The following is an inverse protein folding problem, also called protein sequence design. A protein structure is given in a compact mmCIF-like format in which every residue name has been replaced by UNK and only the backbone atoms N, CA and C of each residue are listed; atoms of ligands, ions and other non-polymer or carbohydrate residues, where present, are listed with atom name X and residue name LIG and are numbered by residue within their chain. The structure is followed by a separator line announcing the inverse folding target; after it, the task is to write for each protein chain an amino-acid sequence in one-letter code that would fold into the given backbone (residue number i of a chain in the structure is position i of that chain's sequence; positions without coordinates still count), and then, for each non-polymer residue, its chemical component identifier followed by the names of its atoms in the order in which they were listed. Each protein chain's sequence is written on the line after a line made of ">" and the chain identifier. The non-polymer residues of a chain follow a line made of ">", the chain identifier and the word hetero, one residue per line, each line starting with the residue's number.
data_IF_925166940772
#
_entry.id   IF_925166940772
#
_cell.length_a   1.000
_cell.length_b   1.000
_cell.length_c   1.000
_cell.angle_alpha   90.00
_cell.angle_beta   90.00
_cell.angle_gamma   90.00
#
_symmetry.space_group_name_H-M   'P 1'
#
loop_
_entity.id
_entity.type
_entity.pdbx_description
1 polymer ?
#
# COMPACT_ATOMS: atom_id res chain seq x y z
N UNK A 1 -8.94 -34.85 -47.49
CA UNK A 1 -8.31 -35.90 -46.70
C UNK A 1 -8.75 -35.64 -44.69
N UNK A 2 -9.32 -36.28 -44.31
CA UNK A 2 -10.00 -35.33 -42.78
C UNK A 2 -9.38 -37.09 -41.78
N UNK A 3 -8.39 -36.45 -40.95
CA UNK A 3 -7.62 -37.42 -40.27
C UNK A 3 -8.72 -37.26 -38.95
N UNK A 4 -9.49 -38.42 -38.42
CA UNK A 4 -10.15 -38.38 -36.95
C UNK A 4 -9.00 -38.80 -36.14
N UNK A 5 -8.89 -38.13 -34.94
CA UNK A 5 -8.32 -38.69 -33.80
C UNK A 5 -8.87 -39.53 -32.48
N UNK A 6 -8.60 -40.73 -32.64
CA UNK A 6 -9.70 -41.35 -31.27
C UNK A 6 -8.99 -41.01 -29.82
N UNK A 7 -9.25 -40.60 -29.50
CA UNK A 7 -9.08 -40.72 -27.68
C UNK A 7 -9.21 -41.58 -26.79
N UNK A 8 -8.52 -42.56 -26.61
CA UNK A 8 -9.00 -43.67 -25.41
C UNK A 8 -8.75 -43.19 -24.03
N UNK A 9 -9.57 -43.44 -23.69
CA UNK A 9 -10.33 -42.97 -22.14
C UNK A 9 -9.52 -44.28 -21.20
N UNK A 10 -8.27 -43.81 -20.80
CA UNK A 10 -8.30 -44.85 -19.73
C UNK A 10 -8.65 -44.19 -18.34
N UNK A 11 -9.74 -45.17 -17.98
CA UNK A 11 -10.00 -45.17 -16.32
C UNK A 11 -8.69 -45.42 -15.25
N UNK A 12 -8.13 -44.82 -14.31
CA UNK A 12 -7.57 -45.32 -13.12
C UNK A 12 -8.64 -45.27 -12.03
N UNK A 13 -9.00 -46.17 -11.68
CA UNK A 13 -9.28 -46.75 -10.32
C UNK A 13 -8.39 -46.59 -9.13
N UNK A 14 -8.95 -45.51 -8.56
CA UNK A 14 -7.88 -45.40 -6.97
C UNK A 14 -8.53 -45.79 -6.47
N UNK A 15 -8.02 -46.71 -5.03
CA UNK A 15 -8.83 -47.33 -4.06
C UNK A 15 -8.44 -46.54 -3.03
N UNK A 16 -9.61 -45.93 -2.21
CA UNK A 16 -9.39 -45.74 -1.25
C UNK A 16 -8.78 -46.64 0.46
N UNK A 17 -7.92 -46.72 0.59
CA UNK A 17 -7.31 -47.35 1.64
C UNK A 17 -7.82 -46.47 2.82
N UNK A 18 -8.87 -46.86 3.66
CA UNK A 18 -9.02 -46.33 4.95
C UNK A 18 -8.50 -46.89 6.37
N UNK A 19 -7.79 -45.84 6.49
CA UNK A 19 -6.04 -45.69 7.61
C UNK A 19 -7.08 -45.29 8.89
N UNK A 20 -7.55 -45.87 9.66
CA UNK A 20 -7.63 -45.23 11.07
C UNK A 20 -6.45 -44.92 11.80
N UNK A 21 -6.31 -43.42 11.96
CA UNK A 21 -5.73 -43.57 13.11
C UNK A 21 -6.17 -42.53 14.26
N UNK A 22 -6.34 -42.91 15.39
CA UNK A 22 -6.82 -41.93 16.64
C UNK A 22 -6.03 -41.08 17.40
N UNK A 23 -6.82 -39.62 17.11
CA UNK A 23 -6.51 -38.33 17.63
C UNK A 23 -5.86 -38.33 18.86
N UNK A 24 -4.65 -37.73 18.94
CA UNK A 24 -3.48 -37.30 19.60
C UNK A 24 -4.12 -36.65 20.87
N UNK A 25 -3.92 -37.06 22.37
CA UNK A 25 -4.56 -36.15 23.56
C UNK A 25 -4.28 -34.69 23.37
N UNK A 26 -4.23 -33.73 23.30
CA UNK A 26 -4.12 -32.52 23.61
C UNK A 26 -3.31 -31.90 25.17
N UNK A 27 -2.00 -32.33 24.98
CA UNK A 27 -1.26 -31.35 26.00
C UNK A 27 -0.99 -30.48 26.34
N UNK A 28 -1.07 -29.31 26.85
CA UNK A 28 -1.35 -28.28 27.06
C UNK A 28 -0.05 -27.20 27.49
N UNK A 29 0.17 -27.40 26.11
CA UNK A 29 1.61 -26.76 26.18
C UNK A 29 2.25 -25.44 26.63
N UNK A 30 2.80 -24.63 27.95
CA UNK A 30 3.20 -23.52 28.02
C UNK A 30 4.00 -22.76 27.18
N UNK A 31 3.18 -21.49 27.17
CA UNK A 31 3.50 -20.43 25.84
C UNK A 31 4.63 -20.25 25.94
N UNK A 32 6.04 -19.93 24.99
CA UNK A 32 6.93 -20.21 24.72
C UNK A 32 7.70 -18.80 25.03
N UNK A 33 8.60 -18.72 25.44
CA UNK A 33 9.56 -17.63 25.97
C UNK A 33 9.89 -16.37 25.10
N UNK A 34 9.58 -15.47 25.36
CA UNK A 34 9.69 -14.17 24.14
C UNK A 34 10.93 -14.56 23.42
N UNK A 35 10.79 -14.42 22.15
CA UNK A 35 11.97 -14.37 21.48
C UNK A 35 12.69 -13.36 21.68
N UNK A 36 14.28 -13.71 21.63
CA UNK A 36 15.38 -12.61 21.68
C UNK A 36 15.52 -11.87 20.55
N UNK A 37 15.36 -10.46 20.90
CA UNK A 37 16.13 -9.73 19.54
C UNK A 37 16.57 -10.19 18.63
N UNK A 38 16.49 -10.34 17.20
CA UNK A 38 16.91 -10.93 16.03
C UNK A 38 17.87 -10.28 15.72
N UNK A 39 19.10 -10.92 15.82
CA UNK A 39 20.59 -10.98 15.47
C UNK A 39 19.81 -9.82 13.82
N UNK A 40 20.65 -8.86 13.67
CA UNK A 40 21.01 -7.83 12.53
C UNK A 40 21.03 -8.49 11.00
N UNK A 41 20.52 -8.69 10.28
CA UNK A 41 19.95 -9.31 9.35
C UNK A 41 21.42 -9.45 8.36
N UNK A 42 21.95 -10.13 8.11
CA UNK A 42 23.48 -10.61 7.07
C UNK A 42 22.84 -10.98 5.47
N UNK A 43 22.57 -10.04 4.47
CA UNK A 43 22.29 -10.60 3.15
C UNK A 43 23.01 -9.31 2.49
N UNK A 44 22.19 -9.58 0.87
CA UNK A 44 22.44 -8.54 0.21
C UNK A 44 21.55 -7.98 0.14
N UNK A 45 20.37 -8.03 0.67
CA UNK A 45 19.05 -7.05 0.84
C UNK A 45 18.94 -6.12 2.39
N UNK A 46 19.74 -6.61 3.23
CA UNK A 46 20.54 -5.80 4.30
C UNK A 46 21.75 -4.46 3.82
N UNK A 47 22.32 -5.23 2.87
CA UNK A 47 23.58 -4.21 2.33
C UNK A 47 22.40 -3.01 1.43
N UNK A 48 22.08 -3.55 0.53
CA UNK A 48 21.00 -2.44 -0.02
C UNK A 48 20.19 -1.38 0.96
N UNK A 49 19.59 -1.91 1.86
CA UNK A 49 18.76 -0.80 2.83
C UNK A 49 19.58 -0.16 3.57
N UNK A 50 20.73 -0.67 4.07
CA UNK A 50 21.75 0.19 4.28
C UNK A 50 22.59 1.47 3.38
N UNK A 51 22.55 1.36 2.34
CA UNK A 51 22.92 2.35 1.59
C UNK A 51 21.59 3.15 0.77
N UNK A 52 20.31 3.15 1.41
CA UNK A 52 19.27 3.81 1.30
C UNK A 52 19.00 5.01 2.25
N UNK A 53 19.24 5.88 1.96
CA UNK A 53 19.34 7.13 2.96
C UNK A 53 17.84 7.70 3.24
N UNK A 54 16.85 7.30 2.57
CA UNK A 54 15.39 7.60 2.58
C UNK A 54 15.35 7.41 4.33
N UNK A 55 14.13 8.18 4.90
CA UNK A 55 13.57 8.01 6.02
C UNK A 55 12.28 6.78 6.04
N UNK A 56 13.15 5.72 6.96
CA UNK A 56 11.99 4.38 7.35
C UNK A 56 10.93 4.55 7.95
N UNK A 57 9.48 4.58 7.38
CA UNK A 57 8.35 4.63 7.47
C UNK A 57 8.04 3.17 8.55
N UNK A 58 7.84 3.05 9.49
CA UNK A 58 7.88 1.75 10.30
C UNK A 58 6.30 1.42 9.98
N UNK A 59 5.91 0.30 9.25
CA UNK A 59 4.53 -0.15 8.88
C UNK A 59 4.41 -1.31 9.22
N UNK A 60 3.77 -2.27 9.68
CA UNK A 60 3.12 -3.51 9.92
C UNK A 60 2.42 -4.06 8.36
N UNK A 61 2.32 -5.26 8.17
CA UNK A 61 2.60 -5.87 7.26
C UNK A 61 1.68 -5.60 6.66
N UNK A 62 0.35 -5.63 7.13
CA UNK A 62 -0.84 -5.64 6.46
C UNK A 62 -0.96 -3.68 5.94
N UNK A 63 -0.53 -3.17 6.72
CA UNK A 63 -0.75 -1.52 6.69
C UNK A 63 0.39 -0.79 5.05
N UNK A 64 1.54 -2.15 5.00
CA UNK A 64 2.70 -1.42 4.28
C UNK A 64 2.05 -1.95 2.48
N UNK A 65 1.32 -3.39 2.74
CA UNK A 65 0.74 -3.76 1.68
C UNK A 65 -0.51 -2.91 1.32
N UNK A 66 -1.34 -2.75 1.75
CA UNK A 66 -2.30 -1.54 1.48
C UNK A 66 -2.00 -0.67 1.15
N UNK A 67 -0.94 0.47 1.87
CA UNK A 67 -0.30 1.25 1.32
C UNK A 67 0.11 0.96 -0.42
N UNK A 68 0.60 0.35 -0.80
CA UNK A 68 1.13 -0.42 -2.12
C UNK A 68 0.01 -0.58 -2.86
N UNK A 69 -1.34 -1.25 -2.07
CA UNK A 69 -2.01 -1.28 -3.24
C UNK A 69 -2.75 -0.06 -3.44
N UNK A 70 -3.13 0.67 -2.51
CA UNK A 70 -3.53 2.43 -2.56
C UNK A 70 -2.40 3.21 -3.88
N UNK A 71 -1.22 2.95 -3.81
CA UNK A 71 -0.04 3.58 -4.83
C UNK A 71 -0.42 3.43 -5.93
N UNK A 72 -0.67 1.40 -6.51
CA UNK A 72 -1.14 1.15 -7.43
C UNK A 72 -2.17 1.75 -7.90
N UNK A 73 -3.17 1.69 -6.95
CA UNK A 73 -4.60 2.43 -7.50
C UNK A 73 -4.42 4.01 -8.08
N UNK A 74 -3.45 4.73 -7.32
CA UNK A 74 -3.18 6.30 -7.67
C UNK A 74 -2.82 6.16 -9.04
N UNK A 75 -1.61 5.30 -9.25
CA UNK A 75 -0.82 5.38 -10.63
C UNK A 75 -2.52 4.55 -11.96
N UNK A 76 -3.16 3.88 -11.59
CA UNK A 76 -4.37 3.95 -12.57
C UNK A 76 -5.03 5.29 -12.74
N UNK A 77 -5.26 5.82 -11.29
CA UNK A 77 -6.15 7.07 -11.48
C UNK A 77 -5.34 8.11 -12.31
N UNK A 78 -3.93 8.34 -12.27
CA UNK A 78 -3.64 9.46 -13.39
C UNK A 78 -3.58 9.05 -14.62
N UNK A 79 -3.25 7.70 -14.97
CA UNK A 79 -3.39 7.39 -16.12
C UNK A 79 -5.02 7.31 -16.42
N UNK A 80 -6.01 7.08 -15.86
CA UNK A 80 -7.03 7.71 -16.61
C UNK A 80 -7.44 8.91 -16.71
N UNK A 81 -6.95 9.50 -15.51
CA UNK A 81 -7.43 11.40 -15.95
C UNK A 81 -6.42 11.70 -17.11
N UNK A 82 -5.26 11.21 -17.55
CA UNK A 82 -4.62 11.55 -18.84
C UNK A 82 -5.39 11.22 -20.26
N UNK A 83 -5.77 10.08 -19.96
CA UNK A 83 -6.61 9.83 -20.97
C UNK A 83 -7.96 10.37 -21.41
N UNK A 84 -8.63 10.42 -19.89
CA UNK A 84 -9.92 11.39 -20.40
C UNK A 84 -9.72 12.68 -20.42
N UNK A 85 -8.90 13.16 -20.51
CA UNK A 85 -8.59 14.91 -20.68
C UNK A 85 -7.88 14.73 -22.29
N UNK A 86 -7.56 14.17 -22.59
CA UNK A 86 -6.89 14.06 -23.94
C UNK A 86 -8.37 14.03 -24.77
N UNK A 87 -9.19 12.97 -24.66
CA UNK A 87 -10.55 13.12 -24.60
C UNK A 87 -11.44 14.71 -24.76
N UNK A 88 -11.34 15.05 -23.30
CA UNK A 88 -12.10 16.21 -23.11
C UNK A 88 -13.42 15.44 -22.35
N UNK A 89 -13.10 14.08 -21.95
CA UNK A 89 -13.93 13.51 -21.03
C UNK A 89 -14.03 13.70 -19.47
N UNK A 90 -15.02 14.99 -19.35
CA UNK A 90 -14.44 15.71 -17.67
C UNK A 90 -15.22 14.75 -16.90
N UNK A 91 -16.31 13.81 -17.43
CA UNK A 91 -17.33 13.48 -16.02
C UNK A 91 -15.89 11.93 -15.83
N UNK A 92 -15.15 11.62 -16.43
CA UNK A 92 -14.34 10.42 -16.31
C UNK A 92 -13.02 11.45 -15.14
N UNK A 93 -12.38 12.20 -15.74
CA UNK A 93 -11.40 12.86 -15.54
C UNK A 93 -12.04 13.31 -13.58
N UNK A 94 -13.00 13.72 -13.16
CA UNK A 94 -13.54 14.04 -12.09
C UNK A 94 -13.80 12.83 -11.50
N UNK A 95 -14.22 11.58 -12.21
CA UNK A 95 -14.12 10.30 -11.18
C UNK A 95 -12.79 9.43 -11.00
N UNK A 96 -11.88 9.72 -11.78
CA UNK A 96 -10.45 9.39 -11.73
C UNK A 96 -9.84 10.12 -10.70
N UNK A 97 -10.07 11.72 -10.47
CA UNK A 97 -9.37 12.44 -9.45
C UNK A 97 -9.82 12.23 -8.02
N UNK A 98 -11.65 11.71 -8.16
CA UNK A 98 -12.26 11.33 -6.75
C UNK A 98 -11.80 10.45 -5.75
N UNK A 99 -11.30 9.07 -6.34
CA UNK A 99 -10.48 8.23 -6.14
C UNK A 99 -9.23 8.40 -5.21
N UNK A 100 -8.52 9.65 -5.31
CA UNK A 100 -7.48 9.98 -5.18
C UNK A 100 -7.54 11.34 -4.46
N UNK A 101 -8.59 11.94 -4.27
CA UNK A 101 -8.93 13.73 -3.66
C UNK A 101 -8.94 13.05 -2.43
N UNK A 102 -9.32 14.12 -1.53
CA UNK A 102 -9.46 13.67 -0.14
C UNK A 102 -10.18 13.38 0.81
N UNK A 103 -10.43 13.08 1.59
CA UNK A 103 -11.57 12.11 2.51
C UNK A 103 -10.84 12.06 3.95
N UNK A 104 -12.08 11.84 4.74
CA UNK A 104 -11.75 11.75 6.33
C UNK A 104 -10.94 10.69 6.69
N UNK A 105 -11.53 9.23 5.83
CA UNK A 105 -11.33 8.59 5.92
C UNK A 105 -9.63 8.44 5.42
N UNK A 106 -9.24 9.17 4.41
CA UNK A 106 -7.97 9.16 4.13
C UNK A 106 -6.87 9.70 5.29
N UNK A 107 -7.44 11.10 5.35
CA UNK A 107 -6.85 11.36 6.97
C UNK A 107 -6.07 10.33 8.10
N UNK A 108 -7.00 9.92 8.49
CA UNK A 108 -7.11 9.14 9.73
C UNK A 108 -5.99 7.72 8.83
N UNK A 109 -6.14 7.64 7.85
CA UNK A 109 -5.70 6.32 7.48
C UNK A 109 -4.05 7.11 7.17
N UNK A 110 -3.54 8.42 6.83
CA UNK A 110 -2.38 8.76 6.45
C UNK A 110 -1.49 8.94 7.94
N UNK A 111 -2.41 9.87 9.03
CA UNK A 111 -2.02 9.49 10.24
C UNK A 111 -2.05 8.19 10.87
N UNK A 112 -2.42 7.53 10.66
CA UNK A 112 -2.67 6.68 11.34
C UNK A 112 -0.97 5.55 10.87
N UNK A 113 -0.82 5.50 9.57
CA UNK A 113 0.69 5.21 8.79
C UNK A 113 1.60 6.15 9.07
N UNK A 114 1.54 7.06 9.11
CA UNK A 114 2.86 7.99 9.50
C UNK A 114 2.90 8.31 11.30
N UNK A 115 2.60 7.86 11.94
CA UNK A 115 2.56 8.01 13.44
C UNK A 115 3.99 8.07 14.05
N UNK A 116 4.78 7.07 12.79
CA UNK A 116 6.22 6.56 13.55
C UNK A 116 7.35 7.29 12.74
N UNK A 117 6.57 8.09 11.51
CA UNK A 117 7.68 8.80 10.31
C UNK A 117 7.30 10.26 10.64
N UNK A 118 8.03 11.35 11.19
CA UNK A 118 7.71 12.60 11.21
C UNK A 118 8.17 13.33 9.80
N UNK A 119 6.78 14.05 9.22
CA UNK A 119 7.11 14.49 7.67
C UNK A 119 6.39 13.68 6.61
N UNK A 120 5.70 12.49 6.87
CA UNK A 120 5.22 11.38 6.43
C UNK A 120 3.49 11.88 6.31
N UNK A 121 3.06 12.01 7.42
CA UNK A 121 1.41 12.05 7.41
C UNK A 121 1.42 13.83 6.16
N UNK A 122 2.09 14.69 6.44
CA UNK A 122 1.93 16.02 5.41
C UNK A 122 2.28 15.63 4.51
N UNK A 123 3.08 14.81 3.93
CA UNK A 123 3.67 14.60 2.57
C UNK A 123 2.30 13.88 1.93
N UNK A 124 1.72 12.55 2.57
CA UNK A 124 0.64 11.53 2.10
C UNK A 124 -0.54 13.06 2.00
N UNK A 125 -1.07 13.75 3.05
CA UNK A 125 -2.35 14.63 2.92
C UNK A 125 -1.96 15.72 1.87
N UNK A 126 -0.76 16.47 1.45
CA UNK A 126 -0.52 16.92 0.19
C UNK A 126 -0.70 16.44 -0.92
N UNK A 127 -0.28 15.04 -1.51
CA UNK A 127 -0.77 14.63 -2.63
C UNK A 127 -2.32 14.67 -2.37
N UNK A 128 -2.94 14.19 -1.84
CA UNK A 128 -4.60 13.99 -1.19
C UNK A 128 -4.81 15.68 -2.30
N UNK A 129 -4.45 16.32 -1.11
CA UNK A 129 -5.07 18.26 -1.47
C UNK A 129 -4.98 17.93 -2.93
N UNK A 130 -3.50 17.79 -3.83
CA UNK A 130 -3.09 18.56 -4.92
C UNK A 130 -4.17 17.36 -6.06
N UNK A 131 -4.71 16.55 -6.25
CA UNK A 131 -5.63 15.81 -6.72
C UNK A 131 -7.16 16.68 -6.19
N UNK A 132 -7.36 17.26 -5.33
CA UNK A 132 -8.43 18.06 -5.39
C UNK A 132 -8.29 19.30 -6.48
N UNK A 133 -7.62 19.33 -6.55
CA UNK A 133 -7.23 20.41 -7.52
C UNK A 133 -7.39 20.10 -8.66
N UNK A 134 -7.37 18.64 -9.03
CA UNK A 134 -7.56 18.18 -10.55
C UNK A 134 -9.14 18.26 -10.54
N UNK A 135 -9.72 17.68 -9.61
CA UNK A 135 -11.42 17.57 -9.80
C UNK A 135 -12.47 19.03 -10.15
N UNK A 136 -11.69 19.83 -9.14
CA UNK A 136 -12.30 21.03 -9.81
C UNK A 136 -11.76 21.94 -10.96
N UNK A 137 -10.91 21.77 -11.15
CA UNK A 137 -10.06 22.01 -12.47
C UNK A 137 -11.02 21.59 -13.47
N UNK A 138 -11.22 19.94 -13.31
CA UNK A 138 -12.38 19.49 -14.55
C UNK A 138 -13.54 19.80 -14.46
N UNK A 139 -14.11 20.15 -13.54
CA UNK A 139 -15.62 20.76 -13.70
C UNK A 139 -15.87 22.11 -14.23
N UNK A 140 -14.64 23.02 -13.90
CA UNK A 140 -14.47 24.28 -14.85
C UNK A 140 -13.88 24.03 -16.09
N UNK A 141 -14.05 22.41 -16.82
CA UNK A 141 -13.64 22.22 -18.13
C UNK A 141 -12.51 23.03 -18.44
N UNK A 142 -11.31 22.96 -17.42
CA UNK A 142 -9.76 24.01 -18.09
C UNK A 142 -8.84 22.64 -18.11
N UNK A 143 -8.16 22.49 -18.79
CA UNK A 143 -7.46 21.66 -19.15
C UNK A 143 -5.78 21.72 -18.82
N UNK A 144 -5.75 23.01 -19.20
CA UNK A 144 -4.58 23.72 -18.41
C UNK A 144 -4.66 23.93 -16.98
N UNK A 145 -5.41 24.04 -16.08
CA UNK A 145 -5.51 23.82 -15.09
C UNK A 145 -5.79 22.73 -14.57
N UNK A 146 -6.48 21.27 -15.30
CA UNK A 146 -5.86 20.25 -15.12
C UNK A 146 -4.35 19.43 -15.31
N UNK A 147 -3.52 19.89 -16.42
CA UNK A 147 -2.31 19.53 -16.55
C UNK A 147 -1.44 19.84 -15.70
N UNK A 148 -1.83 21.25 -15.08
CA UNK A 148 -0.97 22.00 -13.41
C UNK A 148 -1.23 21.56 -12.66
N UNK A 149 -2.35 20.94 -11.96
CA UNK A 149 -2.78 20.31 -10.91
C UNK A 149 -2.31 19.13 -11.05
N UNK A 150 -2.29 18.10 -12.13
CA UNK A 150 -1.66 16.53 -12.43
C UNK A 150 -0.33 17.07 -11.97
N UNK A 151 0.50 18.08 -12.62
CA UNK A 151 1.91 17.84 -12.42
C UNK A 151 2.21 18.09 -11.05
N UNK A 152 1.72 18.88 -10.37
CA UNK A 152 1.82 19.26 -8.66
C UNK A 152 1.46 17.65 -8.38
N UNK A 153 0.45 17.04 -8.52
CA UNK A 153 0.08 15.73 -8.06
C UNK A 153 1.81 14.36 -8.79
N UNK A 154 1.93 14.76 -9.05
CA UNK A 154 3.17 13.94 -9.65
C UNK A 154 4.70 14.62 -9.05
N UNK A 155 4.54 15.20 -8.70
CA UNK A 155 5.75 16.08 -8.22
C UNK A 155 5.80 15.46 -6.39
N UNK A 156 4.39 15.68 -6.07
CA UNK A 156 4.30 14.62 -4.48
C UNK A 156 4.48 13.26 -4.64
N UNK A 157 4.52 12.46 -5.59
CA UNK A 157 4.56 11.28 -6.02
C UNK A 157 6.11 11.11 -5.34
N UNK A 158 7.05 11.79 -6.44
CA UNK A 158 8.43 12.19 -6.66
C UNK A 158 9.36 12.44 -5.15
N UNK A 159 8.66 13.68 -5.02
CA UNK A 159 9.08 14.11 -3.10
C UNK A 159 8.81 13.00 -2.26
N UNK A 160 8.04 12.32 -2.16
CA UNK A 160 7.42 11.01 -1.21
C UNK A 160 8.59 10.12 -1.42
N UNK A 161 8.83 9.44 -2.81
CA UNK A 161 9.30 8.78 -2.82
C UNK A 161 11.27 8.80 -2.99
N UNK A 162 11.40 9.68 -2.79
CA UNK A 162 12.83 10.38 -3.08
C UNK A 162 13.06 10.50 -1.25
N UNK A 163 12.23 10.80 -0.24
CA UNK A 163 12.26 11.08 0.71
C UNK A 163 12.19 9.90 1.94
N UNK A 164 11.19 9.09 1.55
CA UNK A 164 10.67 7.68 2.50
C UNK A 164 10.80 6.28 1.85
N UNK A 165 10.71 5.85 2.75
CA UNK A 165 10.90 3.98 2.41
C UNK A 165 10.00 3.33 3.48
N UNK A 166 9.18 2.53 2.91
CA UNK A 166 8.80 0.94 3.65
C UNK A 166 9.62 0.75 4.71
N UNK A 167 9.63 0.43 6.18
CA UNK A 167 10.13 -0.54 6.58
C UNK A 167 8.98 -1.24 7.26
N UNK A 168 9.34 -2.47 7.40
CA UNK A 168 8.40 -3.68 7.59
C UNK A 168 8.79 -4.16 8.83
N UNK A 169 7.80 -4.06 10.08
CA UNK A 169 7.95 -4.29 11.58
C UNK A 169 6.62 -4.74 12.33
N UNK A 170 6.98 -5.82 13.39
CA UNK A 170 5.88 -6.18 13.87
C UNK A 170 4.79 -5.44 15.04
N UNK A 171 3.92 -5.91 15.31
CA UNK A 171 3.04 -5.03 16.08
C UNK A 171 3.37 -4.47 17.04
N UNK A 172 4.08 -4.72 18.12
CA UNK A 172 4.97 -4.77 19.86
C UNK A 172 5.91 -4.04 19.09
N UNK A 173 6.62 -3.33 17.92
CA UNK A 173 7.65 -2.69 17.46
C UNK A 173 7.15 -1.79 16.86
N UNK A 174 6.20 -1.42 16.35
CA UNK A 174 5.15 -0.39 15.93
C UNK A 174 4.45 0.44 16.94
N UNK A 175 3.88 -0.53 17.59
CA UNK A 175 3.42 0.29 19.18
C UNK A 175 4.58 0.96 20.12
N UNK A 176 5.60 0.24 20.57
CA UNK A 176 6.95 1.02 20.90
C UNK A 176 7.28 2.55 20.26
N UNK A 177 7.16 2.54 19.44
CA UNK A 177 7.70 3.62 17.98
C UNK A 177 6.95 4.61 18.08
N UNK A 178 5.69 4.41 17.98
CA UNK A 178 4.55 5.20 17.57
C UNK A 178 4.07 6.03 18.89
N UNK A 179 4.20 5.57 20.24
CA UNK A 179 4.08 5.99 21.68
C UNK A 179 5.19 6.87 21.59
N UNK A 180 6.24 6.99 21.57
CA UNK A 180 7.51 7.37 21.62
C UNK A 180 7.09 9.24 20.38
N UNK A 181 6.36 8.97 19.70
CA UNK A 181 6.27 9.84 18.48
C UNK A 181 4.72 10.81 18.67
N UNK A 182 4.22 10.51 19.92
CA UNK A 182 2.78 11.61 20.15
C UNK A 182 3.62 12.74 20.71
N UNK A 183 2.90 13.78 19.90
CA UNK A 183 3.21 14.80 20.47
C UNK A 183 2.79 15.71 21.45
N UNK A 184 4.16 15.91 22.73
CA UNK A 184 4.07 17.22 23.56
C UNK A 184 3.51 18.35 23.95
N UNK A 185 1.92 18.16 23.50
CA UNK A 185 1.74 19.39 22.96
C UNK A 185 0.17 19.43 23.26
N UNK A 186 -0.22 20.24 24.14
CA UNK A 186 -1.87 20.35 24.89
C UNK A 186 -2.36 20.88 23.59
N UNK A 187 -3.41 20.02 23.38
CA UNK A 187 -4.62 20.28 22.96
C UNK A 187 -5.82 21.65 23.48
N UNK A 188 -5.18 22.99 22.73
CA UNK A 188 -6.22 23.78 23.76
C UNK A 188 -7.60 23.98 22.65
#
# INVERSE_FOLDING_TARGET
>A
MKRTVSFALALFAVACQSGSSSPPTAESSKPPPPAAPAAPAKGPEAMLDAMDSRTAVPLIPMMANHQKQNMRDHLLAVQEITLALAKKDWDTVEKSAARISSSPQMTQMCTHMGAGAPGFTEAGLSFHSTADGIAKAAKDKDSAAVLTALGKTLETCTGCHSRFKQRIVDEATWTSLTKQAAPTHPMH
#
